data_IF_502594145849
#
_entry.id   IF_502594145849
#
_cell.length_a   1.000
_cell.length_b   1.000
_cell.length_c   1.000
_cell.angle_alpha   90.00
_cell.angle_beta   90.00
_cell.angle_gamma   90.00
#
_symmetry.space_group_name_H-M   'P 1'
#
loop_
_entity.id
_entity.type
_entity.pdbx_description
1 polymer ?
#
# COMPACT_ATOMS: atom_id res chain seq x y z
N UNK A 1 -34.57 -10.06 38.22
CA UNK A 1 -33.90 -9.27 36.66
C UNK A 1 -32.44 -10.00 37.01
N UNK A 2 -31.91 -11.30 36.23
CA UNK A 2 -30.56 -11.43 36.24
C UNK A 2 -30.50 -11.02 35.07
N UNK A 3 -29.29 -9.89 35.02
CA UNK A 3 -29.00 -9.50 33.58
C UNK A 3 -27.72 -10.57 33.47
N UNK A 4 -28.03 -11.43 31.92
CA UNK A 4 -27.56 -12.58 31.66
C UNK A 4 -26.43 -12.40 30.36
N UNK A 5 -26.02 -10.44 30.67
CA UNK A 5 -25.07 -10.05 29.52
C UNK A 5 -23.71 -11.15 29.81
N UNK A 6 -23.69 -12.12 28.93
CA UNK A 6 -22.29 -12.59 28.48
C UNK A 6 -21.19 -11.56 28.06
N UNK A 7 -20.59 -11.50 29.28
CA UNK A 7 -19.23 -10.50 29.03
C UNK A 7 -18.60 -10.81 27.63
N UNK A 8 -18.62 -10.48 26.90
CA UNK A 8 -17.28 -10.79 25.38
C UNK A 8 -16.40 -10.02 25.90
N UNK A 9 -15.18 -10.56 25.89
CA UNK A 9 -13.96 -10.20 25.74
C UNK A 9 -13.21 -10.27 24.77
N UNK A 10 -12.74 -8.87 24.38
CA UNK A 10 -11.95 -8.28 23.56
C UNK A 10 -10.42 -9.42 22.91
N UNK A 11 -10.53 -9.97 21.95
CA UNK A 11 -9.66 -11.04 21.37
C UNK A 11 -8.91 -9.96 20.55
N UNK A 12 -7.70 -9.53 20.18
CA UNK A 12 -6.87 -9.16 19.63
C UNK A 12 -6.47 -10.27 18.42
N UNK A 13 -6.94 -9.59 16.96
CA UNK A 13 -6.51 -10.21 15.79
C UNK A 13 -5.13 -10.55 15.83
N UNK A 14 -5.16 -11.64 15.35
CA UNK A 14 -3.66 -12.15 14.92
C UNK A 14 -3.33 -11.44 13.60
N UNK A 15 -1.97 -11.24 13.42
CA UNK A 15 -1.16 -10.52 12.47
C UNK A 15 -0.37 -11.90 11.79
N UNK A 16 -1.00 -12.05 10.42
CA UNK A 16 -0.73 -13.35 9.41
C UNK A 16 0.03 -12.52 9.02
N UNK A 17 1.18 -13.57 8.81
CA UNK A 17 2.21 -12.55 7.35
C UNK A 17 1.58 -13.61 6.23
N UNK A 18 1.20 -12.58 5.39
CA UNK A 18 0.95 -12.62 3.87
C UNK A 18 1.81 -12.42 2.97
N UNK A 19 2.50 -13.89 2.74
CA UNK A 19 3.27 -13.88 1.55
C UNK A 19 4.81 -13.11 1.81
N UNK A 20 4.76 -12.75 0.15
CA UNK A 20 6.18 -12.04 0.18
C UNK A 20 5.31 -10.33 -0.64
N UNK A 21 6.23 -9.59 0.18
CA UNK A 21 5.54 -8.76 -0.25
C UNK A 21 6.07 -8.28 -1.32
N UNK A 22 5.60 -7.95 -2.84
CA UNK A 22 5.66 -7.87 -4.29
C UNK A 22 7.14 -6.56 -4.17
N UNK A 23 8.07 -6.55 -4.67
CA UNK A 23 9.05 -5.29 -4.84
C UNK A 23 8.22 -4.35 -5.35
N UNK A 24 7.37 -3.42 -4.18
CA UNK A 24 7.19 -1.95 -5.23
C UNK A 24 8.14 -1.16 -5.50
N UNK A 25 7.63 -1.14 -6.56
CA UNK A 25 8.70 -0.25 -7.51
C UNK A 25 8.44 1.35 -7.08
N UNK A 26 9.37 1.37 -6.24
CA UNK A 26 9.65 2.75 -5.26
C UNK A 26 9.74 3.83 -6.38
N UNK A 27 8.74 4.32 -6.92
CA UNK A 27 9.18 5.73 -8.21
C UNK A 27 10.16 6.92 -7.53
N UNK A 28 11.12 7.06 -8.05
CA UNK A 28 12.56 7.97 -7.48
C UNK A 28 11.79 9.04 -7.82
N UNK A 29 12.26 10.38 -7.01
CA UNK A 29 11.90 11.66 -7.31
C UNK A 29 12.27 12.27 -8.08
N UNK A 30 13.37 11.70 -9.12
CA UNK A 30 13.78 12.17 -10.72
C UNK A 30 13.07 11.27 -11.55
N UNK A 31 11.82 11.19 -11.45
CA UNK A 31 11.22 10.17 -12.70
C UNK A 31 12.01 9.25 -13.52
N UNK A 32 13.14 8.61 -13.13
CA UNK A 32 14.05 7.61 -13.99
C UNK A 32 13.64 6.30 -13.92
N UNK A 33 12.53 5.85 -13.54
CA UNK A 33 11.43 4.47 -13.38
C UNK A 33 10.43 4.91 -13.28
N UNK A 34 10.19 5.50 -14.37
CA UNK A 34 8.36 5.35 -14.77
C UNK A 34 7.28 4.01 -15.10
N UNK A 35 6.59 3.97 -14.53
CA UNK A 35 6.07 2.31 -15.01
C UNK A 35 5.65 2.28 -16.80
N UNK A 36 5.43 3.71 -17.21
CA UNK A 36 4.92 4.28 -18.69
C UNK A 36 6.70 4.61 -19.09
N UNK A 37 6.36 4.29 -20.55
CA UNK A 37 7.70 5.04 -21.58
C UNK A 37 6.97 6.29 -21.90
N UNK A 38 8.21 7.47 -21.40
CA UNK A 38 7.77 8.32 -21.74
C UNK A 38 8.76 9.16 -23.18
N UNK A 39 8.66 9.66 -24.31
CA UNK A 39 9.09 10.29 -25.04
C UNK A 39 10.28 10.59 -24.29
N UNK A 40 11.54 10.42 -25.12
CA UNK A 40 12.72 11.37 -25.06
C UNK A 40 12.58 12.74 -24.93
N UNK A 41 13.04 13.35 -23.64
CA UNK A 41 12.48 15.08 -23.99
C UNK A 41 11.48 15.62 -22.85
N UNK A 42 10.18 14.55 -22.71
CA UNK A 42 9.44 14.73 -21.85
C UNK A 42 9.39 15.78 -20.33
N UNK A 43 9.17 16.66 -20.23
CA UNK A 43 9.64 17.76 -19.50
C UNK A 43 8.81 17.03 -17.94
N UNK A 44 9.72 17.05 -16.57
CA UNK A 44 9.60 16.08 -15.92
C UNK A 44 8.09 16.60 -15.03
N UNK A 45 7.52 17.58 -15.40
CA UNK A 45 6.34 18.37 -14.77
C UNK A 45 4.99 17.53 -15.77
N UNK A 46 5.02 16.92 -17.01
CA UNK A 46 4.17 16.13 -17.32
C UNK A 46 4.31 14.56 -17.35
N UNK A 47 5.44 14.42 -17.22
CA UNK A 47 5.75 12.61 -16.51
C UNK A 47 4.23 12.04 -15.26
N UNK A 48 3.33 11.99 -15.59
CA UNK A 48 2.19 10.70 -14.26
C UNK A 48 2.73 10.05 -14.24
N UNK A 49 2.65 9.87 -12.39
CA UNK A 49 2.76 8.65 -11.59
C UNK A 49 1.91 7.75 -11.22
N UNK A 50 1.41 6.98 -11.55
CA UNK A 50 0.15 5.97 -11.03
C UNK A 50 -0.11 6.04 -9.76
#
# INVERSE_FOLDING_TARGET
MTDNTTKITYVAPSLCKKGRVEALTAGTSKGENGDAAFPVGTPFGDLTFS
#
